data_IF_727344917711
#
_entry.id   IF_727344917711
#
_cell.length_a   1.000
_cell.length_b   1.000
_cell.length_c   1.000
_cell.angle_alpha   90.00
_cell.angle_beta   90.00
_cell.angle_gamma   90.00
#
_symmetry.space_group_name_H-M   'P 1'
#
loop_
_entity.id
_entity.type
_entity.pdbx_description
1 polymer ?
#
# COMPACT_ATOMS: atom_id res chain seq x y z
N UNK A 1 1.22 10.71 -3.97
CA UNK A 1 0.98 10.73 -2.05
C UNK A 1 0.72 9.22 -2.12
N UNK A 2 1.33 8.64 -0.92
CA UNK A 2 1.00 7.55 -0.08
C UNK A 2 0.38 7.38 1.00
N UNK A 3 -0.43 6.08 1.36
CA UNK A 3 -1.57 5.85 2.22
C UNK A 3 -0.70 5.00 3.19
N UNK A 4 -0.66 5.14 4.28
CA UNK A 4 -0.06 3.62 5.30
C UNK A 4 -1.07 3.60 6.13
N UNK A 5 -1.39 1.88 6.55
CA UNK A 5 -2.22 1.74 7.02
C UNK A 5 -0.95 0.71 8.37
N UNK A 6 -2.17 0.21 9.50
CA UNK A 6 -1.68 -0.26 9.94
C UNK A 6 -2.85 -1.40 10.71
N UNK A 7 -2.45 -3.03 11.11
CA UNK A 7 -3.04 -3.67 11.24
C UNK A 7 -3.07 -4.37 12.90
N UNK A 8 -3.90 -4.87 13.59
CA UNK A 8 -4.03 -5.01 15.06
C UNK A 8 -2.87 -6.14 15.10
N UNK A 9 -1.89 -6.86 13.96
CA UNK A 9 -1.16 -8.24 14.14
C UNK A 9 0.20 -7.75 13.86
N UNK A 10 0.85 -6.44 13.78
CA UNK A 10 1.54 -5.78 13.88
C UNK A 10 2.13 -5.62 12.58
N UNK A 11 1.25 -5.49 11.85
CA UNK A 11 1.48 -5.65 9.68
C UNK A 11 1.22 -4.10 9.56
N UNK A 12 2.23 -3.66 8.50
CA UNK A 12 2.09 -2.17 7.55
C UNK A 12 1.73 -2.52 6.43
N UNK A 13 0.66 -1.82 6.00
CA UNK A 13 0.46 -1.78 4.56
C UNK A 13 0.61 -0.60 3.83
N UNK A 14 1.40 -0.03 2.39
CA UNK A 14 1.27 0.86 1.91
C UNK A 14 0.73 1.24 0.85
N UNK A 15 0.06 2.48 0.12
CA UNK A 15 -0.71 2.25 -0.98
C UNK A 15 -0.12 3.53 -1.77
N UNK A 16 0.54 3.37 -2.56
CA UNK A 16 1.05 4.45 -3.22
C UNK A 16 1.08 4.76 -4.66
N UNK A 17 0.45 5.64 -5.58
CA UNK A 17 0.10 6.18 -6.54
C UNK A 17 1.64 6.21 -7.08
N UNK A 18 1.77 5.56 -8.36
CA UNK A 18 3.11 5.15 -9.03
C UNK A 18 3.10 5.51 -10.84
N UNK A 19 3.27 6.09 -11.32
CA UNK A 19 3.66 5.97 -12.79
C UNK A 19 4.84 4.97 -13.76
N UNK A 20 3.80 4.52 -13.97
CA UNK A 20 4.78 3.19 -14.71
C UNK A 20 4.09 2.37 -15.94
N UNK A 21 5.24 1.62 -16.88
CA UNK A 21 4.60 1.00 -17.69
C UNK A 21 3.70 0.02 -17.46
N UNK A 22 2.25 -0.18 -18.18
CA UNK A 22 1.75 -1.45 -18.00
C UNK A 22 2.22 -2.66 -18.12
N UNK A 23 2.77 -2.97 -19.51
CA UNK A 23 3.64 -4.02 -19.57
C UNK A 23 4.70 -3.50 -20.67
N UNK A 24 5.42 -4.46 -20.80
CA UNK A 24 7.07 -4.10 -21.42
C UNK A 24 6.83 -3.59 -22.60
N UNK A 25 5.38 -3.91 -23.69
CA UNK A 25 5.95 -3.07 -24.97
C UNK A 25 4.92 -1.63 -24.81
N UNK A 26 4.50 -1.06 -23.31
CA UNK A 26 3.65 0.04 -23.70
C UNK A 26 4.73 0.84 -23.90
N UNK A 27 4.02 1.96 -25.14
CA UNK A 27 4.35 3.29 -25.28
C UNK A 27 3.63 4.60 -24.50
N UNK A 28 2.76 4.13 -23.32
CA UNK A 28 2.67 5.52 -22.48
C UNK A 28 2.72 4.73 -21.36
N UNK A 29 3.17 5.83 -20.69
CA UNK A 29 2.89 5.47 -19.26
C UNK A 29 1.62 5.57 -18.35
N UNK A 30 0.80 5.18 -17.35
CA UNK A 30 -0.14 5.09 -16.72
C UNK A 30 0.02 5.01 -15.95
N UNK A 31 -0.49 5.76 -14.33
CA UNK A 31 -0.49 5.84 -12.91
C UNK A 31 -1.31 3.95 -12.53
N UNK A 32 -0.90 3.77 -11.92
CA UNK A 32 -1.30 2.56 -10.66
C UNK A 32 -0.99 2.63 -9.65
N UNK A 33 -1.61 1.78 -8.72
CA UNK A 33 -1.31 2.52 -7.49
C UNK A 33 -0.42 0.73 -6.65
N UNK A 34 0.65 1.02 -5.76
CA UNK A 34 1.15 -0.31 -5.25
C UNK A 34 0.45 -0.34 -4.10
N UNK A 35 0.23 -1.38 -3.94
CA UNK A 35 -0.09 -2.09 -2.83
C UNK A 35 1.17 -2.85 -2.15
N UNK A 36 1.86 -2.51 -0.90
CA UNK A 36 2.54 -3.58 -0.55
C UNK A 36 2.36 -4.17 1.12
N UNK A 37 2.07 -4.79 1.72
CA UNK A 37 2.58 -5.29 2.98
C UNK A 37 3.49 -6.27 3.30
N UNK A 38 4.03 -5.42 5.14
CA UNK A 38 4.97 -6.01 5.26
C UNK A 38 4.54 -6.67 6.71
N UNK A 39 5.19 -7.23 7.61
CA UNK A 39 5.44 -7.99 8.86
C UNK A 39 7.06 -7.81 9.59
N UNK A 40 5.83 -6.44 10.55
CA UNK A 40 6.62 -5.13 11.50
C UNK A 40 7.32 -6.08 12.31
N UNK A 41 6.68 -6.80 12.88
CA UNK A 41 7.56 -8.08 13.79
C UNK A 41 8.53 -8.91 13.61
N UNK A 42 8.37 -9.26 11.98
CA UNK A 42 9.22 -9.91 11.55
C UNK A 42 10.32 -8.58 10.89
N UNK A 43 11.00 -7.62 11.64
CA UNK A 43 12.05 -7.06 10.84
C UNK A 43 11.66 -6.17 9.28
N UNK A 44 10.66 -6.11 9.20
CA UNK A 44 10.18 -5.63 8.66
C UNK A 44 9.67 -6.04 6.84
N UNK A 45 9.41 -7.78 7.26
CA UNK A 45 9.58 -8.71 5.73
C UNK A 45 8.10 -8.75 5.15
N UNK A 46 8.71 -8.00 3.48
CA UNK A 46 7.76 -7.65 3.05
C UNK A 46 6.93 -8.94 2.44
N UNK A 47 6.05 -9.42 2.28
CA UNK A 47 5.37 -10.56 2.01
C UNK A 47 4.22 -10.44 0.74
N UNK A 48 4.22 -9.36 0.70
CA UNK A 48 2.96 -9.06 -0.34
C UNK A 48 3.04 -7.26 -1.44
N UNK A 49 3.41 -7.94 -3.01
CA UNK A 49 3.65 -6.14 -3.21
C UNK A 49 2.22 -6.60 -4.92
N UNK A 50 1.71 -6.02 -4.90
CA UNK A 50 1.03 -5.64 -6.26
C UNK A 50 0.99 -4.24 -7.23
N UNK A 51 0.68 -4.29 -7.97
CA UNK A 51 0.28 -2.39 -8.36
C UNK A 51 -1.36 -2.87 -9.06
N UNK A 52 -2.16 -2.25 -9.04
CA UNK A 52 -3.63 -1.96 -9.08
C UNK A 52 -3.75 -0.96 -9.94
N UNK A 53 -4.80 -0.95 -10.95
CA UNK A 53 -5.27 0.49 -11.83
C UNK A 53 -5.71 1.22 -10.96
N UNK A 54 -6.36 1.13 -10.12
CA UNK A 54 -7.18 1.96 -9.54
C UNK A 54 -6.41 2.29 -7.63
N UNK A 55 -7.38 3.11 -7.09
CA UNK A 55 -6.65 2.98 -5.76
C UNK A 55 -7.86 2.24 -5.00
N UNK A 56 -8.82 2.39 -5.02
CA UNK A 56 -10.14 1.36 -4.93
C UNK A 56 -10.25 -0.34 -4.87
N UNK A 57 -9.42 -0.31 -6.13
CA UNK A 57 -8.89 -1.84 -6.40
C UNK A 57 -7.93 -2.23 -5.38
N UNK A 58 -7.01 -1.28 -4.98
CA UNK A 58 -5.84 -1.59 -3.75
C UNK A 58 -6.10 -1.56 -2.59
N UNK A 59 -7.53 -0.75 -2.49
CA UNK A 59 -8.21 -0.97 -1.40
C UNK A 59 -8.86 -2.07 -0.51
N UNK A 60 -9.91 -2.68 -1.75
CA UNK A 60 -10.43 -3.43 -1.62
C UNK A 60 -9.62 -4.83 -1.36
N UNK A 61 -8.64 -4.78 -2.25
CA UNK A 61 -7.63 -6.34 -1.99
C UNK A 61 -7.33 -6.32 -0.30
N UNK A 62 -6.84 -4.48 -0.44
CA UNK A 62 -6.19 -4.33 1.58
C UNK A 62 -7.31 -5.25 2.03
N UNK A 63 -8.60 -4.98 2.35
CA UNK A 63 -9.65 -5.29 3.28
C UNK A 63 -9.41 -7.14 3.33
N UNK A 64 -9.24 -7.76 2.13
CA UNK A 64 -8.84 -9.25 2.38
C UNK A 64 -8.01 -9.66 3.29
N UNK A 65 -6.65 -8.78 3.83
CA UNK A 65 -5.93 -9.06 4.48
C UNK A 65 -6.16 -8.81 5.85
N UNK A 66 -5.50 -9.70 7.01
CA UNK A 66 -5.65 -9.55 8.25
C UNK A 66 -7.02 -8.85 8.78
N UNK A 67 -7.83 -9.57 8.34
CA UNK A 67 -9.79 -9.91 8.59
C UNK A 67 -10.40 -8.64 8.81
N UNK A 68 -9.27 -7.71 7.67
CA UNK A 68 -10.44 -6.19 7.37
C UNK A 68 -10.20 -5.33 8.59
N UNK A 69 -8.71 -5.45 9.48
CA UNK A 69 -8.22 -4.56 10.73
C UNK A 69 -7.72 -3.91 10.73
N UNK A 70 -7.53 -2.67 8.97
CA UNK A 70 -6.56 -2.05 8.58
C UNK A 70 -7.01 -0.63 9.44
N UNK A 71 -6.07 0.00 9.75
CA UNK A 71 -6.23 1.53 10.54
C UNK A 71 -5.78 2.07 9.51
N UNK A 72 -5.77 3.42 8.62
CA UNK A 72 -5.28 4.24 7.88
C UNK A 72 -4.94 5.30 8.89
N UNK A 73 -3.44 5.01 8.85
CA UNK A 73 -2.55 6.82 9.79
C UNK A 73 -2.31 7.93 8.80
N UNK A 74 -3.51 8.78 9.41
CA UNK A 74 -3.39 10.26 9.20
C UNK A 74 -1.86 10.90 9.46
N UNK A 75 -1.48 11.51 8.29
CA UNK A 75 -0.60 11.90 9.05
C UNK A 75 -0.75 13.16 9.86
N UNK A 76 -1.17 12.98 11.04
CA UNK A 76 -0.24 13.93 12.27
C UNK A 76 1.06 14.61 11.84
N UNK A 77 1.19 15.22 11.40
CA UNK A 77 2.53 16.14 11.65
C UNK A 77 2.92 16.17 12.47
N UNK A 78 3.88 15.45 12.40
CA UNK A 78 5.24 15.14 13.51
C UNK A 78 5.83 16.43 13.23
N UNK A 79 5.20 17.74 13.39
CA UNK A 79 5.61 19.07 14.25
C UNK A 79 6.69 18.60 15.38
N UNK A 80 7.88 17.77 15.34
CA UNK A 80 8.71 18.34 16.13
C UNK A 80 8.85 19.34 16.95
N UNK A 81 8.90 19.51 17.86
CA UNK A 81 9.00 20.81 18.97
C UNK A 81 10.08 20.51 19.52
#
# INVERSE_FOLDING_TARGET
MTRIFKDIFGNTACITRRLGFPHRDAKNKIYGYKLTLSADYNGGDVYFVTIYPSEEDALRQLRKFSCNTWQEQTKRQFQTI
#
